data_IF_434324862739
#
_entry.id   IF_434324862739
#
_cell.length_a   1.000
_cell.length_b   1.000
_cell.length_c   1.000
_cell.angle_alpha   90.00
_cell.angle_beta   90.00
_cell.angle_gamma   90.00
#
_symmetry.space_group_name_H-M   'P 1'
#
loop_
_entity.id
_entity.type
_entity.pdbx_description
1 polymer ?
#
# COMPACT_ATOMS: atom_id res chain seq x y z
N UNK A 1 -12.11 -28.29 7.03
CA UNK A 1 -10.75 -27.48 6.93
C UNK A 1 -11.08 -25.75 6.46
N UNK A 2 -11.03 -24.73 7.57
CA UNK A 2 -11.35 -23.53 7.42
C UNK A 2 -10.54 -23.00 6.26
N UNK A 3 -11.85 -22.10 5.53
CA UNK A 3 -11.35 -21.62 3.92
C UNK A 3 -11.16 -20.18 4.83
N UNK A 4 -10.56 -19.05 3.81
CA UNK A 4 -10.45 -18.01 4.27
C UNK A 4 -11.27 -17.60 3.62
N UNK A 5 -12.57 -16.56 3.93
CA UNK A 5 -13.32 -15.91 3.58
C UNK A 5 -13.26 -14.50 3.39
N UNK A 6 -12.62 -13.69 2.47
CA UNK A 6 -12.40 -12.19 2.21
C UNK A 6 -13.70 -11.57 1.77
N UNK A 7 -14.08 -10.01 2.01
CA UNK A 7 -15.14 -9.31 1.37
C UNK A 7 -14.92 -9.33 -0.30
N UNK A 8 -15.71 -10.14 -1.17
CA UNK A 8 -15.63 -10.27 -2.69
C UNK A 8 -15.04 -8.57 -3.65
N UNK A 9 -15.56 -7.89 -2.94
CA UNK A 9 -15.64 -6.44 -3.14
C UNK A 9 -13.06 -6.31 -3.35
N UNK A 10 -12.98 -7.07 -3.12
CA UNK A 10 -11.28 -6.97 -3.18
C UNK A 10 -10.68 -7.76 -4.69
N UNK A 11 -11.47 -8.46 -5.26
CA UNK A 11 -10.92 -9.14 -5.95
C UNK A 11 -11.71 -7.99 -7.24
N UNK A 12 -12.39 -6.65 -7.20
CA UNK A 12 -12.66 -5.72 -8.05
C UNK A 12 -11.90 -4.37 -7.83
N UNK A 13 -11.12 -4.38 -6.65
CA UNK A 13 -9.63 -3.54 -6.45
C UNK A 13 -8.63 -3.35 -7.15
N UNK A 14 -8.42 -2.16 -7.92
CA UNK A 14 -6.92 -2.29 -8.83
C UNK A 14 -5.83 -3.29 -8.40
N UNK A 15 -5.48 -3.93 -9.37
CA UNK A 15 -3.83 -4.90 -9.41
C UNK A 15 -2.66 -4.38 -9.65
N UNK A 16 -1.88 -4.81 -9.19
CA UNK A 16 -0.71 -4.26 -10.00
C UNK A 16 0.27 -5.62 -10.38
N UNK A 17 0.75 -5.01 -11.50
CA UNK A 17 1.55 -6.48 -12.32
C UNK A 17 2.87 -5.87 -11.96
N UNK A 18 4.09 -6.54 -11.57
CA UNK A 18 5.64 -6.14 -11.56
C UNK A 18 6.27 -6.85 -11.91
N UNK A 19 7.84 -6.48 -12.67
CA UNK A 19 8.86 -7.66 -12.43
C UNK A 19 9.79 -7.12 -11.30
N UNK A 20 10.02 -8.82 -11.04
CA UNK A 20 11.14 -8.80 -10.03
C UNK A 20 12.39 -9.90 -10.62
N UNK A 21 13.66 -8.55 -10.62
CA UNK A 21 14.80 -10.05 -11.40
C UNK A 21 15.09 -10.92 -10.50
N UNK A 22 14.81 -10.32 -9.16
CA UNK A 22 15.62 -11.85 -8.03
C UNK A 22 13.89 -12.41 -8.35
N UNK A 23 13.41 -12.72 -8.37
CA UNK A 23 12.22 -13.83 -7.93
C UNK A 23 12.71 -14.32 -9.66
N UNK A 24 12.87 -13.85 -10.83
CA UNK A 24 13.35 -14.62 -12.36
C UNK A 24 14.79 -15.48 -11.81
N UNK A 25 15.52 -14.58 -10.79
CA UNK A 25 16.81 -15.10 -10.84
C UNK A 25 16.48 -16.50 -9.97
N UNK A 26 16.15 -16.68 -8.87
CA UNK A 26 15.55 -17.77 -8.08
C UNK A 26 14.79 -18.79 -8.67
N UNK A 27 14.18 -18.42 -9.74
CA UNK A 27 12.84 -19.46 -10.30
C UNK A 27 11.63 -19.42 -9.71
N UNK A 28 11.18 -18.24 -8.99
CA UNK A 28 10.00 -18.12 -8.10
C UNK A 28 8.53 -17.60 -8.82
N UNK A 29 9.07 -16.77 -10.18
CA UNK A 29 8.39 -16.30 -10.79
C UNK A 29 8.60 -16.29 -12.41
N UNK A 30 8.38 -16.74 -13.39
CA UNK A 30 8.52 -16.52 -14.85
C UNK A 30 8.90 -15.28 -15.32
N UNK A 31 10.46 -15.46 -15.19
CA UNK A 31 10.52 -13.55 -16.08
C UNK A 31 10.26 -12.86 -15.02
N UNK A 32 10.36 -12.97 -13.47
CA UNK A 32 9.87 -12.35 -13.07
C UNK A 32 8.71 -11.47 -12.40
N UNK A 33 7.28 -11.60 -13.18
CA UNK A 33 6.60 -11.83 -13.47
C UNK A 33 5.48 -11.80 -12.03
N UNK A 34 5.29 -11.09 -11.22
CA UNK A 34 4.80 -11.21 -10.19
C UNK A 34 3.01 -10.12 -10.08
N UNK A 35 1.68 -10.27 -10.16
CA UNK A 35 0.57 -9.68 -9.66
C UNK A 35 0.29 -9.39 -8.14
N UNK A 36 0.12 -8.39 -8.25
CA UNK A 36 -0.44 -7.83 -6.32
C UNK A 36 -1.77 -7.46 -6.28
N UNK A 37 -2.67 -7.90 -6.04
CA UNK A 37 -3.58 -7.96 -5.26
C UNK A 37 -4.06 -7.26 -4.12
N UNK A 38 -5.18 -6.31 -3.55
CA UNK A 38 -5.47 -5.43 -2.60
C UNK A 38 -5.32 -6.58 -0.95
N UNK A 39 -6.14 -7.65 -1.40
CA UNK A 39 -5.57 -8.91 -0.15
C UNK A 39 -4.37 -9.78 0.10
N UNK A 40 -3.35 -9.33 -0.62
CA UNK A 40 -1.97 -9.74 -0.52
C UNK A 40 -1.86 -8.70 0.45
N UNK A 41 -1.93 -7.11 0.10
CA UNK A 41 -1.65 -6.34 1.51
C UNK A 41 -2.58 -6.75 2.86
N UNK A 42 -3.95 -7.13 2.86
CA UNK A 42 -4.56 -7.38 3.92
C UNK A 42 -3.80 -8.72 4.55
N UNK A 43 -3.73 -9.36 4.07
CA UNK A 43 -2.66 -10.81 4.05
C UNK A 43 -1.65 -10.42 5.09
N UNK A 44 -0.42 -9.58 4.35
CA UNK A 44 0.58 -8.95 5.53
C UNK A 44 0.23 -8.17 6.30
N UNK A 45 -0.59 -6.93 6.55
CA UNK A 45 -0.95 -5.97 7.60
C UNK A 45 -2.18 -7.14 8.70
N UNK A 46 -2.80 -8.59 8.07
CA UNK A 46 -3.88 -9.00 9.09
C UNK A 46 -4.67 -8.46 9.59
N UNK A 47 -5.21 -7.18 8.69
CA UNK A 47 -6.65 -6.53 8.64
C UNK A 47 -6.89 -5.95 7.30
N UNK A 48 -7.91 -5.14 6.95
CA UNK A 48 -8.86 -4.33 6.34
C UNK A 48 -9.18 -2.93 6.92
N UNK A 49 -8.36 -1.95 6.36
CA UNK A 49 -8.59 -0.38 6.91
C UNK A 49 -8.64 0.19 6.19
N UNK A 50 -9.08 1.62 6.16
CA UNK A 50 -9.07 2.80 5.27
C UNK A 50 -7.42 2.87 4.72
N UNK A 51 -6.53 2.85 5.95
CA UNK A 51 -5.17 3.38 5.67
C UNK A 51 -4.44 1.96 5.22
N UNK A 52 -4.47 0.82 5.20
CA UNK A 52 -4.17 -0.62 4.34
C UNK A 52 -4.94 -0.18 2.93
N UNK A 53 -6.11 0.56 2.54
CA UNK A 53 -6.41 0.46 1.41
C UNK A 53 -5.61 1.70 0.70
N UNK A 54 -5.81 3.00 1.47
CA UNK A 54 -4.90 4.26 0.95
C UNK A 54 -3.48 4.25 0.49
N UNK A 55 -3.09 3.18 1.23
CA UNK A 55 -1.10 3.22 1.25
C UNK A 55 -1.89 2.29 -0.21
N UNK A 56 -2.09 1.36 -0.88
CA UNK A 56 -2.15 -0.07 -1.65
C UNK A 56 -2.22 1.17 -2.69
N UNK A 57 -3.73 1.92 -3.22
CA UNK A 57 -4.02 2.48 -4.11
C UNK A 57 -3.01 3.74 -4.15
N UNK A 58 -2.06 4.28 -3.33
CA UNK A 58 -0.77 5.33 -3.34
C UNK A 58 0.25 4.95 -4.37
N UNK A 59 0.29 3.58 -3.51
CA UNK A 59 1.64 2.90 -4.48
C UNK A 59 1.43 2.36 -5.85
N UNK A 60 -0.11 1.82 -6.31
CA UNK A 60 -0.56 1.51 -7.61
C UNK A 60 -0.64 2.92 -8.11
N UNK A 61 -1.01 4.37 -7.79
CA UNK A 61 -1.08 5.18 -9.04
C UNK A 61 0.51 5.56 -9.29
N UNK A 62 0.87 5.63 -7.71
CA UNK A 62 2.55 6.20 -7.85
C UNK A 62 3.31 5.31 -8.86
N UNK A 63 3.41 3.99 -8.91
CA UNK A 63 3.75 2.98 -10.13
C UNK A 63 3.40 3.62 -11.32
N UNK A 64 2.17 3.62 -11.35
CA UNK A 64 1.46 3.48 -13.02
C UNK A 64 2.31 5.20 -13.08
N UNK A 65 2.30 6.14 -12.92
CA UNK A 65 2.73 7.56 -12.79
C UNK A 65 3.96 7.12 -13.35
N UNK A 66 4.93 6.43 -12.70
CA UNK A 66 6.45 6.71 -12.97
C UNK A 66 6.82 5.88 -13.82
N UNK A 67 5.91 4.52 -14.45
CA UNK A 67 6.31 3.94 -15.28
C UNK A 67 5.41 3.81 -16.72
N UNK A 68 4.53 4.61 -16.57
CA UNK A 68 3.40 4.62 -17.64
C UNK A 68 2.91 2.99 -17.92
N UNK A 69 3.33 3.08 -19.39
CA UNK A 69 2.98 1.19 -19.63
C UNK A 69 3.79 0.21 -19.48
N UNK A 70 4.92 0.94 -19.07
CA UNK A 70 6.30 -0.68 -18.95
C UNK A 70 5.77 -1.35 -17.73
N UNK A 71 6.11 -1.87 -17.32
CA UNK A 71 6.63 -3.02 -16.16
C UNK A 71 7.22 -2.25 -15.07
N UNK A 72 6.83 -2.00 -13.86
CA UNK A 72 7.27 -1.68 -12.58
C UNK A 72 8.56 -2.20 -12.30
N UNK A 73 9.61 -2.34 -12.16
CA UNK A 73 10.85 -3.14 -11.49
C UNK A 73 10.96 -3.01 -10.16
N UNK A 74 10.10 -4.33 -9.44
CA UNK A 74 10.42 -4.57 -8.14
C UNK A 74 11.62 -4.23 -7.90
N UNK A 75 11.80 -3.87 -6.76
CA UNK A 75 13.25 -3.50 -6.10
C UNK A 75 14.32 -2.61 -6.61
N UNK A 76 13.71 -1.87 -7.78
CA UNK A 76 14.91 -0.96 -8.62
C UNK A 76 13.90 0.47 -8.33
N UNK A 77 13.16 0.50 -7.17
CA UNK A 77 12.55 1.77 -6.77
C UNK A 77 13.14 1.98 -5.45
N UNK A 78 12.98 3.28 -5.26
CA UNK A 78 13.44 4.11 -3.99
C UNK A 78 12.22 4.74 -3.71
N UNK A 79 12.26 4.44 -2.01
CA UNK A 79 10.76 5.20 -1.88
C UNK A 79 11.33 5.84 -0.05
N UNK A 80 10.42 6.90 -0.27
CA UNK A 80 10.71 8.35 0.66
C UNK A 80 9.24 8.11 1.97
N UNK A 81 9.27 7.92 2.58
CA UNK A 81 7.89 8.10 3.78
C UNK A 81 8.21 9.61 3.82
N UNK A 82 6.93 10.57 4.08
CA UNK A 82 7.05 11.74 4.67
C UNK A 82 7.40 11.49 6.26
N UNK A 83 6.27 11.08 7.13
CA UNK A 83 6.74 10.79 8.38
C UNK A 83 7.72 9.83 9.13
N UNK A 84 7.44 10.52 10.03
CA UNK A 84 9.05 9.37 10.68
C UNK A 84 8.09 7.91 11.21
N UNK A 85 9.46 6.98 11.25
CA UNK A 85 8.91 5.48 11.35
C UNK A 85 7.91 5.39 12.46
N UNK A 86 8.11 5.98 13.91
CA UNK A 86 7.16 5.03 14.48
C UNK A 86 5.95 6.64 14.67
N UNK A 87 5.65 7.41 13.75
CA UNK A 87 4.56 8.41 13.68
C UNK A 87 3.11 7.57 12.83
N UNK A 88 2.13 7.92 13.91
CA UNK A 88 0.37 7.53 13.83
C UNK A 88 0.91 5.89 13.00
N UNK A 89 0.37 6.35 11.65
CA UNK A 89 0.12 4.98 10.68
C UNK A 89 1.67 5.01 9.66
N UNK A 90 2.51 5.44 9.55
CA UNK A 90 3.42 5.33 8.51
C UNK A 90 4.10 4.22 8.48
N UNK A 91 4.24 3.49 9.56
CA UNK A 91 4.68 2.13 9.49
C UNK A 91 3.94 1.09 8.73
N UNK A 92 2.06 1.17 9.03
CA UNK A 92 1.64 0.62 8.22
C UNK A 92 1.51 0.57 6.70
N UNK A 93 1.53 1.78 6.10
CA UNK A 93 1.87 2.70 5.30
C UNK A 93 3.25 1.79 4.47
N UNK A 94 3.93 2.05 5.00
CA UNK A 94 5.64 1.43 4.92
C UNK A 94 5.59 -0.03 4.35
N UNK A 95 4.73 -0.70 5.29
CA UNK A 95 4.86 -2.34 4.80
C UNK A 95 4.06 -2.20 3.29
N UNK A 96 3.01 -1.91 3.28
CA UNK A 96 2.52 -1.89 1.99
C UNK A 96 3.29 -1.98 0.88
N UNK A 97 3.99 -0.48 1.18
CA UNK A 97 4.75 0.13 0.19
C UNK A 97 6.03 -0.98 0.07
N UNK A 98 6.69 -1.45 0.82
CA UNK A 98 7.86 -2.98 1.07
C UNK A 98 7.35 -4.13 0.35
N UNK A 99 5.90 -4.19 0.49
CA UNK A 99 5.32 -5.38 -0.18
C UNK A 99 5.17 -4.95 -1.89
N UNK A 100 5.11 -4.05 -2.22
CA UNK A 100 4.66 -3.99 -3.78
C UNK A 100 5.88 -3.58 -4.64
N UNK A 101 6.68 -2.41 -4.10
CA UNK A 101 8.27 -1.84 -4.36
C UNK A 101 9.27 -2.80 -4.32
N UNK A 102 9.48 -3.38 -3.66
CA UNK A 102 10.67 -4.06 -2.63
C UNK A 102 11.59 -3.29 -1.87
N UNK A 103 11.32 -2.42 -2.16
CA UNK A 103 12.12 -1.23 -1.10
C UNK A 103 11.88 -1.48 0.06
N UNK A 104 13.55 -1.55 0.93
CA UNK A 104 12.71 -2.18 2.28
C UNK A 104 13.87 -1.25 3.17
N UNK A 105 13.97 -0.70 4.62
CA UNK A 105 15.29 -0.08 5.43
C UNK A 105 16.52 -1.02 5.66
N UNK A 106 17.17 -0.23 6.72
CA UNK A 106 18.05 -1.02 6.77
C UNK A 106 18.14 -2.82 7.08
N UNK A 107 17.20 -3.26 7.35
CA UNK A 107 16.81 -4.92 8.08
C UNK A 107 16.55 -5.29 6.48
N UNK A 108 16.10 -4.47 5.22
CA UNK A 108 16.05 -5.67 3.97
C UNK A 108 16.81 -6.53 3.77
N UNK A 109 16.47 -6.98 2.84
CA UNK A 109 17.52 -7.89 2.03
C UNK A 109 19.12 -7.47 1.52
N UNK A 110 20.04 -7.96 1.90
CA UNK A 110 21.36 -7.64 1.82
C UNK A 110 21.73 -8.22 0.60
N UNK A 111 21.08 -8.59 -0.77
CA UNK A 111 21.67 -9.28 -1.73
C UNK A 111 22.16 -10.67 -1.92
N UNK A 112 22.25 -10.94 -2.89
CA UNK A 112 23.28 -12.42 -3.70
C UNK A 112 24.89 -11.80 -3.66
N UNK A 113 25.57 -12.61 -3.61
CA UNK A 113 26.67 -12.57 -3.48
C UNK A 113 27.50 -11.42 -2.92
N UNK A 114 28.99 -11.50 -2.88
CA UNK A 114 29.77 -9.87 -2.34
C UNK A 114 29.33 -9.11 -2.80
N UNK A 115 28.88 -9.08 -3.94
CA UNK A 115 28.42 -7.55 -4.62
C UNK A 115 26.95 -7.42 -4.00
N UNK A 116 26.10 -7.79 -3.25
CA UNK A 116 24.92 -7.53 -3.18
C UNK A 116 23.80 -7.58 -3.79
N UNK A 117 23.94 -8.19 -5.06
CA UNK A 117 22.84 -8.23 -6.26
C UNK A 117 21.69 -8.47 -6.05
N UNK A 118 20.71 -7.44 -6.15
CA UNK A 118 19.21 -7.52 -5.75
C UNK A 118 19.26 -7.30 -4.28
N UNK A 119 19.82 -6.08 -3.79
CA UNK A 119 19.67 -5.79 -2.39
C UNK A 119 18.63 -4.94 -2.33
N UNK A 120 17.46 -5.06 -1.09
CA UNK A 120 16.36 -4.22 -0.96
C UNK A 120 17.05 -3.15 0.24
N UNK A 121 17.59 -3.57 0.97
CA UNK A 121 17.87 -2.59 1.83
C UNK A 121 18.07 -0.96 1.69
N UNK A 122 18.07 -0.21 2.25
CA UNK A 122 18.20 0.94 2.55
C UNK A 122 18.12 1.55 1.21
N UNK A 123 16.46 1.10 0.56
CA UNK A 123 15.69 1.74 -1.07
C UNK A 123 14.51 2.27 0.01
N UNK A 124 14.02 2.36 1.20
CA UNK A 124 12.84 2.94 2.21
C UNK A 124 13.35 3.97 3.17
N UNK A 125 12.86 5.20 3.03
CA UNK A 125 13.60 6.00 3.93
C UNK A 125 12.41 6.64 4.89
N UNK A 126 12.33 7.06 6.06
CA UNK A 126 11.43 7.78 6.75
C UNK A 126 11.68 9.45 6.87
N UNK A 127 10.93 9.94 7.37
CA UNK A 127 11.45 11.76 7.87
C UNK A 127 11.97 12.47 6.55
N UNK A 128 11.10 12.09 5.48
CA UNK A 128 11.77 12.90 4.13
C UNK A 128 10.86 13.93 4.22
N UNK A 129 11.12 15.10 5.07
CA UNK A 129 10.39 16.59 5.22
C UNK A 129 9.90 16.96 4.09
N UNK A 130 10.88 16.84 3.04
CA UNK A 130 11.02 17.71 1.57
C UNK A 130 9.68 17.52 0.81
N UNK A 131 9.27 16.07 0.67
CA UNK A 131 8.46 15.68 0.07
C UNK A 131 7.18 16.32 -0.03
N UNK A 132 6.69 16.85 -1.07
CA UNK A 132 5.40 17.30 -1.17
C UNK A 132 4.09 16.35 -1.11
N UNK A 133 4.33 15.08 0.10
CA UNK A 133 3.13 14.46 -0.22
C UNK A 133 3.48 13.19 0.96
N UNK A 134 2.30 12.38 1.09
CA UNK A 134 2.54 11.41 1.95
C UNK A 134 4.22 10.53 1.89
N UNK A 135 4.13 9.94 0.65
CA UNK A 135 5.33 9.24 0.05
C UNK A 135 5.37 9.55 -1.29
N UNK A 136 6.55 9.60 -1.60
CA UNK A 136 7.56 9.72 -2.83
C UNK A 136 8.27 8.33 -3.14
N UNK A 137 7.80 8.29 -4.74
CA UNK A 137 8.59 6.72 -5.30
C UNK A 137 9.49 7.53 -6.53
N UNK A 138 10.78 6.50 -6.54
CA UNK A 138 11.95 7.28 -7.42
C UNK A 138 12.71 5.79 -8.25
N UNK A 139 12.18 5.59 -9.25
CA UNK A 139 12.39 4.75 -10.40
C UNK A 139 14.28 4.98 -10.18
N UNK A 140 15.02 3.76 -9.91
CA UNK A 140 16.62 4.29 -10.24
C UNK A 140 17.36 4.17 -10.90
N UNK A 141 16.31 3.56 -11.99
CA UNK A 141 17.43 3.84 -13.55
C UNK A 141 17.21 5.21 -13.93
N UNK A 142 16.31 6.07 -13.94
CA UNK A 142 15.94 7.25 -14.86
C UNK A 142 16.00 8.67 -14.27
N UNK A 143 15.57 8.16 -12.34
CA UNK A 143 15.58 8.89 -11.82
C UNK A 143 14.73 9.77 -11.28
N UNK A 144 13.60 9.88 -11.95
CA UNK A 144 12.49 9.68 -12.16
C UNK A 144 11.34 9.80 -10.83
N UNK A 145 10.79 10.85 -10.69
CA UNK A 145 9.99 10.77 -8.92
C UNK A 145 8.85 11.08 -8.42
N UNK A 146 8.17 10.72 -7.97
CA UNK A 146 6.45 11.70 -8.07
C UNK A 146 6.23 11.07 -6.68
N UNK A 147 5.57 12.48 -6.06
CA UNK A 147 5.31 12.59 -4.99
C UNK A 147 3.26 12.11 -4.71
N UNK A 148 3.30 11.26 -4.00
CA UNK A 148 1.73 10.49 -3.93
C UNK A 148 1.19 11.15 -2.54
N UNK A 149 0.17 11.60 -2.91
CA UNK A 149 -0.56 12.17 -1.33
C UNK A 149 -2.26 11.13 -1.50
N UNK A 150 -2.95 11.55 -0.40
CA UNK A 150 -4.56 10.78 -0.23
C UNK A 150 -5.17 11.77 0.37
N UNK A 151 -6.17 11.70 0.42
CA UNK A 151 -7.17 13.07 0.67
C UNK A 151 -8.29 12.50 1.06
N UNK A 152 -8.25 11.35 2.32
CA UNK A 152 -9.30 10.13 3.03
C UNK A 152 -10.54 11.57 3.77
N UNK A 153 -10.21 12.31 3.65
CA UNK A 153 -12.08 12.85 4.17
C UNK A 153 -12.66 13.62 2.84
N UNK A 154 -12.15 12.96 1.48
CA UNK A 154 -13.12 12.82 0.71
C UNK A 154 -14.06 11.74 0.83
N UNK A 155 -14.18 10.66 1.86
CA UNK A 155 -14.35 9.58 1.76
C UNK A 155 -14.75 9.49 3.28
N UNK A 156 -15.13 10.21 4.20
CA UNK A 156 -15.72 10.23 5.66
C UNK A 156 -16.24 8.70 5.64
N UNK A 157 -16.09 8.87 7.44
CA UNK A 157 -17.49 7.03 7.72
C UNK A 157 -18.26 7.39 7.71
N UNK A 158 -19.77 7.21 7.73
CA UNK A 158 -20.88 7.01 7.50
C UNK A 158 -21.58 7.49 9.06
N UNK A 159 -21.96 7.98 9.22
CA UNK A 159 -22.98 9.46 10.19
C UNK A 159 -23.38 7.86 10.92
N UNK A 160 -23.87 7.28 10.81
CA UNK A 160 -23.84 5.80 12.11
C UNK A 160 -22.64 5.42 12.84
N UNK A 161 -21.39 5.56 11.94
CA UNK A 161 -19.97 5.47 12.78
C UNK A 161 -19.66 6.28 13.99
N UNK A 162 -20.58 7.00 13.97
CA UNK A 162 -20.19 8.11 15.41
C UNK A 162 -20.70 7.49 16.92
N UNK A 163 -21.61 6.29 16.50
CA UNK A 163 -22.69 5.78 17.59
C UNK A 163 -22.12 4.68 17.66
N UNK A 164 -21.33 3.65 16.87
CA UNK A 164 -20.81 2.73 17.06
C UNK A 164 -19.39 2.76 17.68
N UNK A 165 -18.74 3.43 16.86
CA UNK A 165 -17.17 3.61 16.94
C UNK A 165 -16.91 3.49 18.41
N UNK A 166 -17.65 4.08 19.38
CA UNK A 166 -16.74 4.39 20.60
C UNK A 166 -17.67 3.43 21.30
N UNK A 167 -18.28 2.73 21.30
CA UNK A 167 -18.74 1.41 21.45
C UNK A 167 -17.63 0.09 21.45
N UNK A 168 -17.94 0.17 20.11
CA UNK A 168 -16.94 -0.79 19.79
C UNK A 168 -15.74 -0.72 20.19
N UNK A 169 -14.89 0.13 20.09
CA UNK A 169 -13.45 0.36 20.88
C UNK A 169 -13.35 0.65 22.58
N UNK A 170 -14.66 0.53 23.24
CA UNK A 170 -14.28 0.48 24.52
C UNK A 170 -14.73 -1.06 25.27
N UNK A 171 -15.55 -1.68 23.74
CA UNK A 171 -15.86 -3.29 24.12
C UNK A 171 -16.85 -3.63 24.84
N UNK A 172 -18.11 -2.24 24.79
CA UNK A 172 -19.53 -1.97 25.62
C UNK A 172 -20.40 -2.45 24.02
N UNK A 173 -20.06 -2.76 23.09
CA UNK A 173 -20.86 -2.38 21.76
C UNK A 173 -21.22 -4.22 21.75
N UNK A 174 -22.82 -4.16 21.86
CA UNK A 174 -23.83 -5.73 21.19
C UNK A 174 -22.89 -6.52 20.19
N UNK A 175 -23.53 -7.75 19.63
CA UNK A 175 -22.74 -8.60 18.95
C UNK A 175 -23.29 -7.66 17.45
N UNK A 176 -24.42 -7.21 17.47
CA UNK A 176 -25.30 -6.85 16.50
C UNK A 176 -24.27 -5.19 16.20
N UNK A 177 -24.09 -4.55 17.11
CA UNK A 177 -23.44 -3.10 16.92
C UNK A 177 -22.16 -3.63 16.45
N UNK A 178 -21.27 -4.41 16.67
CA UNK A 178 -19.96 -4.85 16.00
C UNK A 178 -20.33 -5.43 15.25
N UNK A 179 -20.72 -6.40 14.32
CA UNK A 179 -21.88 -6.84 13.16
C UNK A 179 -21.63 -5.58 12.34
N UNK A 180 -22.49 -4.58 12.47
CA UNK A 180 -23.13 -2.74 11.77
C UNK A 180 -21.57 -2.81 11.74
N UNK A 181 -20.74 -2.32 12.93
CA UNK A 181 -19.11 -1.70 12.89
C UNK A 181 -18.65 -2.23 11.63
N UNK A 182 -18.26 -3.40 11.79
CA UNK A 182 -17.40 -4.30 10.09
C UNK A 182 -17.88 -4.05 8.86
N UNK A 183 -19.52 -4.10 8.60
CA UNK A 183 -20.16 -3.59 7.98
C UNK A 183 -19.66 -2.16 7.14
N UNK A 184 -20.33 -1.16 7.95
CA UNK A 184 -19.95 0.36 7.49
C UNK A 184 -18.06 0.59 7.86
N UNK A 185 -17.79 0.03 8.28
CA UNK A 185 -16.22 -0.09 8.06
C UNK A 185 -15.56 -0.72 6.61
N UNK A 186 -15.50 -1.76 6.21
CA UNK A 186 -15.46 -2.59 4.85
C UNK A 186 -16.47 -1.86 4.00
N UNK A 187 -17.62 -0.95 3.88
CA UNK A 187 -18.22 -0.01 3.11
C UNK A 187 -17.10 1.24 2.97
N UNK A 188 -16.58 1.68 3.51
CA UNK A 188 -15.67 3.01 3.28
C UNK A 188 -14.09 2.71 2.85
N UNK A 189 -13.96 1.36 3.11
CA UNK A 189 -12.35 0.50 2.79
C UNK A 189 -12.97 0.39 1.13
N UNK A 190 -14.25 -0.35 0.64
CA UNK A 190 -14.80 -0.57 -0.98
C UNK A 190 -14.97 0.59 -1.50
N UNK A 191 -15.16 2.07 -0.68
CA UNK A 191 -15.11 3.44 -1.42
C UNK A 191 -13.72 3.84 -1.78
N UNK A 192 -13.02 3.36 -0.83
CA UNK A 192 -11.45 3.45 -1.07
C UNK A 192 -11.20 2.85 -2.35
N UNK A 193 -11.23 1.41 -2.66
CA UNK A 193 -11.02 0.80 -3.28
C UNK A 193 -11.39 0.94 -4.76
N UNK A 194 -12.51 0.99 -5.02
CA UNK A 194 -13.69 1.08 -5.78
C UNK A 194 -14.08 2.58 -6.76
N UNK A 195 -14.58 3.38 -5.85
CA UNK A 195 -15.28 4.29 -5.66
C UNK A 195 -14.73 5.61 -5.93
N UNK A 196 -13.51 5.74 -5.61
CA UNK A 196 -12.73 6.46 -5.26
C UNK A 196 -11.34 6.47 -6.10
N UNK A 197 -11.06 4.79 -6.68
CA UNK A 197 -9.88 4.65 -7.14
C UNK A 197 -9.45 5.62 -7.99
N UNK A 198 -10.18 5.85 -9.04
CA UNK A 198 -9.61 6.62 -10.40
C UNK A 198 -10.14 8.42 -10.43
N UNK A 199 -10.00 8.72 -8.63
CA UNK A 199 -10.66 9.72 -8.19
C UNK A 199 -9.20 10.45 -8.16
N UNK A 200 -8.66 11.76 -9.00
CA UNK A 200 -7.50 12.17 -8.83
C UNK A 200 -7.29 13.20 -7.47
N UNK A 201 -8.27 13.77 -7.12
CA UNK A 201 -8.47 14.65 -6.15
C UNK A 201 -8.30 13.82 -4.56
N UNK A 202 -8.47 12.29 -5.01
CA UNK A 202 -8.65 11.42 -3.88
C UNK A 202 -6.92 11.43 -3.46
N UNK A 203 -6.76 10.36 -4.68
CA UNK A 203 -5.35 10.25 -4.65
C UNK A 203 -3.82 11.21 -5.63
N UNK A 204 -3.27 12.17 -5.45
CA UNK A 204 -3.03 12.89 -6.16
C UNK A 204 -1.39 12.34 -6.15
N UNK A 205 -1.09 12.58 -7.56
CA UNK A 205 0.15 12.07 -8.23
C UNK A 205 1.03 13.52 -8.54
N UNK A 206 2.32 13.82 -8.16
CA UNK A 206 2.39 15.28 -8.67
C UNK A 206 4.62 14.52 -9.06
N UNK A 207 4.36 15.11 -10.25
CA UNK A 207 6.56 14.51 -10.74
C UNK A 207 7.03 15.77 -9.81
N UNK A 208 8.14 15.13 -9.48
CA UNK A 208 9.11 16.34 -8.75
C UNK A 208 10.54 15.92 -9.21
#
# INVERSE_FOLDING_TARGET
MTQERLPSFFDDAPTITVQDALADFLGAAENGILTYHYADAVRLCGHSCPTVAGAYLMVVKGLKALYGEELPQRGDIEAFMQGERDEGTTGVTASVVQLLTGAAPETGFGGVGPAGRFARRHLLSFGAGEINGTLALRRRDTGKTVAVSLNAALQPFAPKMRDIMPKAVSGSASANELKQFGELWQERVRAFLIDQADNPEFVTVSEI
#
